data_IF_129955350786
#
_entry.id   IF_129955350786
#
_cell.length_a   1.000
_cell.length_b   1.000
_cell.length_c   1.000
_cell.angle_alpha   90.00
_cell.angle_beta   90.00
_cell.angle_gamma   90.00
#
_symmetry.space_group_name_H-M   'P 1'
#
loop_
_entity.id
_entity.type
_entity.pdbx_description
1 polymer ?
#
# COMPACT_ATOMS: atom_id res chain seq x y z
N UNK A 1 9.09 -24.64 -1.74
CA UNK A 1 8.40 -25.52 -2.66
C UNK A 1 7.92 -23.80 -3.70
N UNK A 2 7.30 -23.19 -3.27
CA UNK A 2 7.39 -21.90 -3.69
C UNK A 2 7.94 -20.99 -3.95
N UNK A 3 9.17 -20.61 -3.61
CA UNK A 3 10.28 -19.95 -3.42
C UNK A 3 10.81 -20.03 -4.58
N UNK A 4 11.07 -21.55 -4.75
CA UNK A 4 12.05 -22.14 -6.45
C UNK A 4 10.91 -21.76 -7.56
N UNK A 5 9.49 -22.03 -7.44
CA UNK A 5 8.76 -21.55 -8.32
C UNK A 5 8.45 -20.10 -8.99
N UNK A 6 8.72 -19.48 -8.01
CA UNK A 6 8.54 -17.84 -7.98
C UNK A 6 10.19 -17.47 -8.61
N UNK A 7 11.23 -18.16 -7.95
CA UNK A 7 12.78 -17.79 -8.61
C UNK A 7 12.63 -18.05 -9.68
N UNK A 8 12.07 -19.08 -10.53
CA UNK A 8 12.00 -19.39 -11.96
C UNK A 8 11.62 -19.06 -12.48
N UNK A 9 10.12 -18.65 -12.36
CA UNK A 9 9.48 -17.75 -12.92
C UNK A 9 9.69 -16.44 -13.34
N UNK A 10 10.47 -15.77 -12.15
CA UNK A 10 11.39 -14.58 -12.22
C UNK A 10 12.59 -14.51 -13.95
N UNK A 11 13.30 -15.84 -13.37
CA UNK A 11 14.15 -15.97 -14.58
C UNK A 11 13.71 -16.33 -15.81
N UNK A 12 12.58 -16.93 -15.55
CA UNK A 12 12.56 -17.36 -17.40
C UNK A 12 11.93 -15.57 -17.68
N UNK A 13 10.86 -14.68 -17.14
CA UNK A 13 11.03 -13.52 -17.64
C UNK A 13 12.30 -12.65 -17.86
N UNK A 14 12.95 -12.91 -16.95
CA UNK A 14 14.31 -12.49 -17.44
C UNK A 14 15.12 -13.03 -18.82
N UNK A 15 15.20 -14.15 -18.79
CA UNK A 15 15.44 -14.75 -20.38
C UNK A 15 15.33 -14.19 -21.23
N UNK A 16 13.79 -14.21 -21.39
CA UNK A 16 13.19 -14.28 -22.58
C UNK A 16 12.59 -13.37 -22.99
N UNK A 17 12.51 -12.04 -22.02
CA UNK A 17 12.66 -10.34 -22.19
C UNK A 17 14.25 -9.87 -23.00
N UNK A 18 15.10 -10.39 -22.28
CA UNK A 18 16.57 -10.17 -22.62
C UNK A 18 16.78 -10.79 -23.95
N UNK A 19 16.49 -11.93 -24.40
CA UNK A 19 16.38 -12.16 -25.77
C UNK A 19 15.85 -11.61 -26.72
N UNK A 20 14.33 -11.35 -26.32
CA UNK A 20 13.85 -10.35 -27.08
C UNK A 20 14.01 -9.58 -27.56
N UNK A 21 15.05 -8.59 -26.92
CA UNK A 21 15.28 -7.33 -26.70
C UNK A 21 16.95 -7.94 -27.59
N UNK A 22 16.88 -9.03 -27.83
CA UNK A 22 18.34 -9.40 -28.88
C UNK A 22 19.60 -9.00 -27.60
N UNK A 23 19.76 -9.15 -26.63
CA UNK A 23 20.43 -9.40 -25.47
C UNK A 23 21.33 -10.09 -25.40
N UNK A 24 22.19 -10.08 -25.00
CA UNK A 24 23.38 -11.45 -24.47
C UNK A 24 22.66 -12.28 -23.16
N UNK A 25 22.61 -13.75 -23.40
CA UNK A 25 21.96 -14.25 -21.95
C UNK A 25 23.11 -14.80 -21.31
N UNK A 26 23.20 -14.92 -20.24
CA UNK A 26 24.61 -15.77 -19.17
C UNK A 26 23.33 -15.91 -18.01
N UNK A 27 23.17 -17.81 -17.94
CA UNK A 27 22.14 -17.72 -17.43
C UNK A 27 22.71 -17.85 -15.48
N UNK A 28 23.83 -18.47 -15.11
CA UNK A 28 24.38 -18.19 -14.19
C UNK A 28 24.35 -16.84 -13.67
N UNK A 29 24.29 -15.67 -13.98
CA UNK A 29 23.98 -14.88 -13.73
C UNK A 29 22.76 -13.88 -13.64
N UNK A 30 21.89 -14.24 -14.22
CA UNK A 30 20.46 -14.13 -14.45
C UNK A 30 19.73 -14.42 -13.33
N UNK A 31 20.20 -16.16 -12.97
CA UNK A 31 19.59 -16.97 -12.18
C UNK A 31 20.19 -16.04 -10.57
N UNK A 32 21.39 -15.56 -10.19
CA UNK A 32 21.82 -14.28 -9.16
C UNK A 32 20.69 -13.24 -9.41
N UNK A 33 20.39 -12.46 -10.19
CA UNK A 33 19.77 -11.59 -10.28
C UNK A 33 18.07 -12.26 -10.11
N UNK A 34 17.46 -12.89 -10.74
CA UNK A 34 16.13 -13.67 -9.90
C UNK A 34 16.45 -13.51 -8.62
N UNK A 35 17.27 -14.66 -7.67
CA UNK A 35 17.35 -14.20 -6.40
C UNK A 35 17.30 -13.37 -5.82
N UNK A 36 18.11 -12.45 -6.17
CA UNK A 36 18.25 -11.25 -5.70
C UNK A 36 16.92 -10.11 -5.69
N UNK A 37 15.94 -10.51 -6.60
CA UNK A 37 14.56 -10.08 -7.00
C UNK A 37 13.97 -10.59 -6.29
N UNK A 38 13.59 -12.22 -6.09
CA UNK A 38 12.25 -12.71 -5.18
C UNK A 38 13.05 -12.40 -3.56
N UNK A 39 14.39 -12.52 -3.06
CA UNK A 39 14.59 -12.22 -2.08
C UNK A 39 13.96 -10.92 -1.75
N UNK A 40 14.34 -10.05 -1.71
CA UNK A 40 13.67 -8.75 -1.99
C UNK A 40 12.26 -8.09 -1.99
N UNK A 41 11.57 -8.98 -2.28
CA UNK A 41 10.17 -9.26 -2.44
C UNK A 41 9.66 -10.11 -1.02
N UNK A 42 10.24 -10.81 -0.54
CA UNK A 42 9.70 -11.83 0.45
C UNK A 42 10.30 -11.13 1.59
N UNK A 43 9.94 -9.93 2.18
CA UNK A 43 10.49 -9.02 3.45
C UNK A 43 9.59 -9.30 4.06
N UNK A 44 9.88 -9.44 5.49
CA UNK A 44 8.57 -10.00 6.49
C UNK A 44 7.28 -8.88 6.37
N UNK A 45 7.85 -7.68 5.76
CA UNK A 45 6.40 -6.12 5.36
C UNK A 45 6.60 -6.18 4.39
N UNK A 46 6.64 -6.89 3.57
CA UNK A 46 6.16 -6.96 2.41
C UNK A 46 4.76 -8.08 2.15
N UNK A 47 3.28 -6.87 2.02
CA UNK A 47 1.99 -7.75 1.94
C UNK A 47 1.53 -7.79 0.85
N UNK A 48 1.56 -6.39 0.29
CA UNK A 48 0.93 -5.92 -1.27
C UNK A 48 2.50 -5.82 -2.09
N UNK A 49 3.18 -5.04 -2.07
CA UNK A 49 4.55 -5.24 -2.74
C UNK A 49 5.33 -6.59 -2.86
N UNK A 50 5.07 -7.28 -3.48
CA UNK A 50 5.40 -9.02 -3.55
C UNK A 50 6.12 -9.59 -5.37
N UNK A 51 6.08 -10.47 -4.64
CA UNK A 51 6.30 -11.23 -6.20
C UNK A 51 5.50 -11.37 -6.97
N UNK A 52 4.16 -11.76 -6.82
CA UNK A 52 3.18 -11.91 -7.64
C UNK A 52 2.99 -10.29 -7.87
N UNK A 53 2.95 -9.55 -7.25
CA UNK A 53 2.63 -8.01 -7.85
C UNK A 53 3.49 -7.68 -9.05
N UNK A 54 4.34 -7.80 -8.76
CA UNK A 54 5.76 -7.49 -10.06
C UNK A 54 5.32 -8.25 -11.61
N UNK A 55 5.15 -9.13 -11.44
CA UNK A 55 4.71 -10.30 -12.35
C UNK A 55 3.61 -9.76 -12.89
N UNK A 56 1.92 -9.58 -12.13
CA UNK A 56 0.37 -8.80 -12.99
C UNK A 56 1.07 -7.31 -13.51
N UNK A 57 1.98 -6.58 -12.84
CA UNK A 57 2.54 -5.24 -13.31
C UNK A 57 3.18 -5.64 -14.62
N UNK A 58 3.97 -6.98 -14.66
CA UNK A 58 5.33 -6.47 -16.03
C UNK A 58 4.13 -7.02 -17.00
N UNK A 59 2.91 -7.25 -16.98
CA UNK A 59 2.61 -8.40 -17.76
C UNK A 59 3.36 -9.49 -18.29
N UNK A 60 2.84 -9.80 -20.10
CA UNK A 60 3.94 -10.62 -20.67
C UNK A 60 4.12 -10.64 -21.73
N UNK A 61 3.77 -9.00 -22.46
CA UNK A 61 3.71 -9.06 -24.39
C UNK A 61 4.82 -7.64 -24.25
N UNK A 62 5.35 -6.56 -23.25
CA UNK A 62 6.51 -6.02 -23.68
C UNK A 62 7.48 -6.21 -22.79
N UNK A 63 8.62 -6.51 -23.60
CA UNK A 63 9.73 -7.21 -22.54
C UNK A 63 10.45 -5.77 -21.76
N UNK A 64 10.34 -4.49 -21.81
CA UNK A 64 10.73 -3.81 -21.32
C UNK A 64 9.96 -3.42 -20.25
N UNK A 65 8.83 -3.08 -20.64
CA UNK A 65 7.94 -3.23 -19.11
C UNK A 65 8.01 -4.30 -18.41
N UNK A 66 8.18 -5.46 -18.95
CA UNK A 66 8.17 -6.86 -17.80
C UNK A 66 9.49 -6.71 -16.96
N UNK A 67 10.89 -6.13 -17.80
CA UNK A 67 11.87 -5.94 -17.32
C UNK A 67 11.47 -4.79 -16.10
N UNK A 68 11.29 -3.88 -16.41
CA UNK A 68 10.84 -2.27 -15.75
C UNK A 68 9.93 -2.88 -14.69
N UNK A 69 9.36 -4.03 -14.32
CA UNK A 69 8.41 -4.23 -13.65
C UNK A 69 8.96 -5.55 -12.45
N UNK A 70 10.22 -5.98 -13.05
CA UNK A 70 10.48 -6.88 -11.78
C UNK A 70 11.28 -6.11 -11.33
N UNK A 71 12.07 -4.85 -11.60
CA UNK A 71 12.82 -4.11 -10.66
C UNK A 71 12.17 -2.94 -9.59
N UNK A 72 10.89 -2.36 -10.11
CA UNK A 72 10.59 -1.30 -10.00
C UNK A 72 10.57 -0.76 -8.19
N UNK A 73 10.35 -2.39 -7.59
CA UNK A 73 9.46 -1.96 -6.32
C UNK A 73 11.07 -2.97 -5.29
N UNK A 74 12.15 -2.64 -6.35
CA UNK A 74 13.48 -3.75 -5.37
C UNK A 74 13.86 -3.17 -4.15
N UNK A 75 13.61 -2.07 -3.96
CA UNK A 75 14.03 -1.10 -2.73
C UNK A 75 12.72 -0.40 -2.44
N UNK A 76 12.14 -0.60 -1.08
CA UNK A 76 11.15 -0.17 -0.40
C UNK A 76 11.77 0.51 1.17
N UNK A 77 12.79 1.69 1.48
CA UNK A 77 13.36 1.90 2.62
C UNK A 77 12.26 1.89 3.78
N UNK A 78 10.98 2.25 3.18
CA UNK A 78 10.32 2.87 4.72
C UNK A 78 9.36 1.36 5.14
N UNK A 79 9.24 0.84 4.36
CA UNK A 79 8.30 -0.65 4.47
C UNK A 79 9.55 -1.82 5.35
N UNK A 80 10.80 -1.54 4.43
CA UNK A 80 11.26 -2.59 4.89
C UNK A 80 12.64 -1.99 6.16
N UNK A 81 12.11 -1.03 6.67
CA UNK A 81 13.03 -0.12 7.61
C UNK A 81 14.39 -0.56 7.39
N UNK A 82 15.01 0.05 5.99
CA UNK A 82 16.31 -0.03 5.31
C UNK A 82 16.43 -0.66 4.25
N UNK A 83 17.95 -0.62 3.62
CA UNK A 83 18.45 -1.03 2.37
C UNK A 83 19.04 -2.87 2.92
N UNK A 84 18.61 -3.80 2.20
CA UNK A 84 18.82 -4.66 2.81
C UNK A 84 20.57 -5.26 2.29
N UNK A 85 21.09 -5.71 3.21
CA UNK A 85 22.60 -5.82 2.66
C UNK A 85 22.49 -6.16 1.35
N UNK A 86 22.11 -6.87 0.82
CA UNK A 86 22.08 -7.55 -0.43
C UNK A 86 22.34 -6.56 -1.85
N UNK A 87 21.65 -5.66 -1.34
CA UNK A 87 21.51 -4.70 -2.53
C UNK A 87 22.35 -3.45 -2.39
N UNK A 88 22.58 -3.50 -0.93
CA UNK A 88 23.22 -2.18 -0.31
C UNK A 88 25.02 -2.09 -0.58
N UNK A 89 25.37 -3.12 -1.39
CA UNK A 89 26.82 -2.77 -2.26
C UNK A 89 26.49 -1.97 -3.45
N UNK A 90 25.30 -2.54 -4.01
CA UNK A 90 25.00 -1.71 -5.44
C UNK A 90 25.14 -0.17 -5.26
N UNK A 91 24.56 0.22 -4.07
CA UNK A 91 23.80 1.30 -3.61
C UNK A 91 25.00 2.71 -2.95
N UNK A 92 25.24 1.55 -2.37
CA UNK A 92 26.57 2.83 -1.28
C UNK A 92 27.98 3.25 -2.33
N UNK A 93 27.87 3.13 -3.15
CA UNK A 93 28.93 4.28 -4.07
C UNK A 93 28.44 5.12 -4.66
N UNK A 94 26.97 5.14 -4.79
CA UNK A 94 26.37 6.70 -5.18
C UNK A 94 25.35 7.25 -4.46
N UNK A 95 25.54 6.64 -3.12
CA UNK A 95 24.05 7.35 -1.58
C UNK A 95 24.81 7.04 -0.65
N UNK A 96 24.79 7.92 0.26
CA UNK A 96 25.39 8.25 1.89
C UNK A 96 23.70 8.52 2.77
N UNK A 97 23.79 8.30 4.34
CA UNK A 97 22.73 8.55 5.32
C UNK A 97 23.64 9.44 5.73
N UNK A 98 22.38 10.26 5.90
CA UNK A 98 22.63 12.12 6.35
C UNK A 98 21.69 12.32 7.07
N UNK A 99 21.85 12.16 8.78
CA UNK A 99 20.83 12.55 9.83
C UNK A 99 19.21 11.39 8.99
N UNK A 100 19.67 10.41 9.07
CA UNK A 100 18.23 9.18 8.72
C UNK A 100 17.47 9.47 7.38
N UNK A 101 18.15 10.59 6.69
CA UNK A 101 17.92 10.77 5.02
C UNK A 101 18.69 10.33 4.32
N UNK A 102 18.48 9.39 3.17
CA UNK A 102 19.22 8.98 2.12
C UNK A 102 19.80 10.38 1.37
N UNK A 103 21.04 10.20 0.65
CA UNK A 103 21.56 11.61 -0.06
C UNK A 103 22.43 11.33 -1.04
N UNK A 104 22.39 11.70 -2.67
CA UNK A 104 22.65 11.21 -3.34
C UNK A 104 24.64 11.73 -3.26
N UNK A 105 25.78 10.92 -3.20
CA UNK A 105 26.75 11.88 -3.22
C UNK A 105 27.41 12.86 -3.65
N UNK A 106 27.83 13.82 -2.92
CA UNK A 106 28.41 14.88 -3.44
C UNK A 106 29.34 14.73 -4.69
N UNK A 107 29.43 15.52 -5.84
CA UNK A 107 29.75 15.25 -7.04
C UNK A 107 31.51 14.88 -6.97
N UNK A 108 32.54 15.38 -6.07
CA UNK A 108 33.55 14.81 -6.07
C UNK A 108 33.75 13.41 -5.04
N UNK A 109 32.68 12.80 -4.84
CA UNK A 109 32.73 11.44 -4.25
C UNK A 109 31.68 10.47 -4.80
N UNK A 110 31.52 11.17 -5.62
CA UNK A 110 30.67 10.23 -6.90
C UNK A 110 31.49 9.43 -8.22
N UNK A 111 31.56 7.95 -8.05
CA UNK A 111 32.57 7.42 -9.16
C UNK A 111 31.89 7.79 -10.58
N UNK A 112 33.16 7.60 -11.50
CA UNK A 112 32.76 7.59 -12.68
C UNK A 112 31.93 6.66 -13.31
N UNK A 113 30.66 6.47 -13.04
CA UNK A 113 30.21 5.82 -13.69
C UNK A 113 28.97 6.45 -14.43
N UNK A 114 29.02 6.07 -16.25
CA UNK A 114 28.12 6.19 -17.21
C UNK A 114 26.67 5.57 -16.59
N UNK A 115 26.53 4.51 -16.39
CA UNK A 115 25.62 4.10 -16.51
C UNK A 115 24.53 4.58 -14.82
N UNK A 116 25.14 4.86 -13.84
CA UNK A 116 24.45 5.93 -12.95
C UNK A 116 24.14 7.11 -13.02
N UNK A 117 25.46 7.85 -14.10
CA UNK A 117 25.10 9.19 -14.32
C UNK A 117 23.44 8.83 -15.92
N UNK A 118 23.53 7.99 -16.19
CA UNK A 118 22.34 7.92 -17.48
C UNK A 118 20.87 7.76 -16.36
N UNK A 119 20.84 6.78 -15.47
CA UNK A 119 19.61 6.56 -14.63
C UNK A 119 19.76 7.99 -13.64
N UNK A 120 20.72 8.74 -12.95
CA UNK A 120 20.27 9.90 -12.48
C UNK A 120 19.27 10.38 -13.26
N UNK A 121 20.14 11.30 -14.53
CA UNK A 121 19.36 11.93 -15.55
C UNK A 121 18.35 11.68 -15.90
N UNK A 122 18.00 10.37 -15.97
CA UNK A 122 16.35 10.08 -16.99
C UNK A 122 15.54 10.37 -15.09
N UNK A 123 15.88 10.20 -14.28
CA UNK A 123 15.18 10.82 -12.99
C UNK A 123 15.09 12.28 -13.03
N UNK A 124 15.83 13.42 -13.28
CA UNK A 124 16.32 14.82 -13.17
C UNK A 124 16.74 14.83 -12.10
N UNK A 125 17.32 13.62 -11.25
CA UNK A 125 18.37 13.73 -10.28
C UNK A 125 20.10 14.02 -10.17
N UNK A 126 20.17 15.38 -9.22
CA UNK A 126 21.71 15.84 -8.86
C UNK A 126 22.49 15.49 -7.92
N UNK A 127 23.88 15.16 -7.43
CA UNK A 127 24.44 15.15 -6.80
C UNK A 127 24.07 15.82 -5.26
N UNK A 128 23.91 15.48 -4.31
CA UNK A 128 23.64 16.21 -3.00
C UNK A 128 22.46 16.03 -2.60
N UNK A 129 21.61 15.79 -3.45
CA UNK A 129 20.28 16.02 -3.54
C UNK A 129 19.95 14.69 -2.89
N UNK A 130 18.83 15.36 -1.33
CA UNK A 130 18.35 14.69 -0.48
C UNK A 130 17.06 13.53 -1.32
N UNK A 131 17.10 12.96 -0.65
CA UNK A 131 15.85 11.74 -1.28
C UNK A 131 15.04 11.93 -0.45
N UNK A 132 13.82 11.78 -0.97
CA UNK A 132 12.66 12.04 -0.56
C UNK A 132 11.75 10.52 -0.49
N UNK A 133 10.92 9.88 0.21
CA UNK A 133 10.03 9.02 0.00
C UNK A 133 8.87 9.55 -0.83
N UNK A 134 8.60 10.40 -1.21
CA UNK A 134 7.70 10.77 -1.68
C UNK A 134 7.78 11.09 -3.08
N UNK A 135 9.17 11.75 -3.30
CA UNK A 135 9.67 11.97 -4.54
C UNK A 135 10.53 11.08 -5.76
N UNK A 136 10.20 9.67 -5.33
CA UNK A 136 10.73 8.58 -6.01
C UNK A 136 12.39 8.30 -5.14
N UNK A 137 12.17 8.17 -4.21
CA UNK A 137 13.83 7.50 -3.73
C UNK A 137 13.28 5.87 -4.16
N UNK A 138 12.43 5.43 -4.00
CA UNK A 138 12.13 3.80 -3.76
C UNK A 138 12.48 3.10 -5.62
N UNK A 139 11.62 3.87 -5.96
CA UNK A 139 12.10 3.64 -7.59
C UNK A 139 13.54 3.95 -8.06
N UNK A 140 14.03 5.30 -7.90
CA UNK A 140 15.07 5.70 -8.37
C UNK A 140 16.04 4.41 -7.43
N UNK A 141 16.31 4.12 -6.75
CA UNK A 141 17.44 3.37 -5.86
C UNK A 141 17.07 2.10 -6.83
N UNK A 142 15.83 1.17 -7.09
CA UNK A 142 15.48 0.41 -7.71
C UNK A 142 16.05 0.31 -9.04
N UNK A 143 15.96 1.57 -10.06
CA UNK A 143 16.08 1.86 -11.24
C UNK A 143 18.02 1.81 -11.66
N UNK A 144 18.98 2.01 -10.55
CA UNK A 144 20.20 2.44 -10.20
C UNK A 144 20.23 0.67 -9.84
N UNK A 145 19.76 -0.43 -9.54
CA UNK A 145 20.25 -1.83 -9.38
C UNK A 145 19.79 -2.41 -10.63
N UNK A 146 18.51 -2.24 -11.29
CA UNK A 146 17.74 -2.47 -12.31
C UNK A 146 19.04 -2.48 -13.41
N UNK A 147 19.22 -0.96 -13.50
CA UNK A 147 20.62 -0.58 -14.92
C UNK A 147 21.63 -1.20 -14.51
N UNK A 148 22.67 -1.13 -13.54
CA UNK A 148 23.53 -2.09 -13.01
C UNK A 148 23.40 -3.47 -13.14
N UNK A 149 22.78 -4.56 -12.89
CA UNK A 149 22.49 -5.74 -13.22
C UNK A 149 22.03 -6.09 -14.29
N UNK A 150 21.21 -4.84 -15.10
CA UNK A 150 21.48 -5.34 -16.73
C UNK A 150 22.27 -4.90 -18.16
N UNK A 151 23.07 -4.06 -17.32
CA UNK A 151 24.61 -3.68 -18.07
C UNK A 151 25.53 -4.62 -18.47
N UNK A 152 25.74 -6.02 -18.10
CA UNK A 152 25.80 -6.54 -18.82
C UNK A 152 25.28 -7.88 -20.04
N UNK A 153 24.27 -7.62 -20.15
CA UNK A 153 22.99 -7.79 -21.30
C UNK A 153 22.59 -7.10 -22.28
N UNK A 154 22.31 -5.88 -22.13
CA UNK A 154 21.85 -4.74 -22.65
C UNK A 154 22.74 -3.75 -22.94
N UNK A 155 22.18 -2.75 -24.34
CA UNK A 155 22.91 -1.90 -24.36
C UNK A 155 22.51 -0.89 -23.86
N UNK A 156 23.04 0.55 -23.80
CA UNK A 156 22.25 1.22 -22.72
C UNK A 156 21.21 2.44 -22.79
N UNK A 157 21.28 2.13 -24.66
CA UNK A 157 19.42 2.82 -25.00
C UNK A 157 18.59 1.70 -24.13
N UNK A 158 18.90 0.48 -24.33
CA UNK A 158 17.40 0.09 -23.79
C UNK A 158 17.54 0.04 -22.51
N UNK A 159 18.29 0.09 -21.77
CA UNK A 159 18.22 0.14 -20.27
C UNK A 159 17.74 1.50 -19.70
N UNK A 160 17.85 2.57 -20.22
CA UNK A 160 17.34 4.17 -20.47
C UNK A 160 16.11 3.88 -20.91
N UNK A 161 15.23 2.78 -21.37
CA UNK A 161 13.70 2.86 -21.95
C UNK A 161 13.31 1.54 -20.21
N UNK A 162 14.10 1.26 -19.82
CA UNK A 162 13.43 0.72 -18.71
C UNK A 162 13.40 1.21 -17.46
N UNK A 163 15.25 1.83 -17.77
CA UNK A 163 14.71 3.23 -16.46
C UNK A 163 13.82 4.41 -16.72
N UNK A 164 13.10 4.20 -17.51
CA UNK A 164 12.29 5.71 -18.02
C UNK A 164 10.68 4.92 -17.15
N UNK A 165 10.71 3.75 -17.79
CA UNK A 165 8.99 2.76 -17.19
C UNK A 165 9.50 3.08 -15.54
N UNK A 166 10.15 2.98 -15.26
CA UNK A 166 10.76 2.76 -13.82
C UNK A 166 10.08 3.95 -13.11
N UNK A 167 10.80 4.99 -13.14
CA UNK A 167 10.62 6.65 -13.24
C UNK A 167 9.19 6.98 -12.89
N UNK A 168 8.09 6.05 -14.14
CA UNK A 168 7.04 6.74 -14.41
C UNK A 168 6.37 6.23 -13.11
N UNK A 169 7.08 5.41 -12.78
CA UNK A 169 6.19 4.51 -11.55
C UNK A 169 5.89 5.33 -10.05
N UNK A 170 6.32 6.23 -10.07
CA UNK A 170 6.73 7.14 -9.06
C UNK A 170 5.75 8.10 -9.07
N UNK A 171 4.62 7.46 -7.85
CA UNK A 171 3.11 8.12 -8.21
C UNK A 171 2.90 9.16 -7.34
N UNK A 172 1.31 9.39 -7.97
CA UNK A 172 0.73 10.97 -7.37
C UNK A 172 1.58 12.39 -7.19
N UNK A 173 2.45 12.74 -8.24
CA UNK A 173 3.61 13.73 -8.69
C UNK A 173 2.44 14.64 -9.40
N UNK A 174 2.59 15.64 -8.35
CA UNK A 174 1.35 17.27 -8.91
C UNK A 174 2.34 17.79 -9.90
N UNK A 175 1.28 18.60 -11.00
CA UNK A 175 1.60 19.03 -11.55
C UNK A 175 2.54 20.07 -11.63
N UNK A 176 4.11 20.09 -12.03
CA UNK A 176 4.92 20.71 -11.97
C UNK A 176 5.02 22.66 -12.56
N UNK A 177 5.62 23.53 -11.18
CA UNK A 177 5.06 25.33 -11.46
C UNK A 177 5.27 25.84 -13.21
N UNK A 178 5.90 24.96 -13.61
CA UNK A 178 5.95 25.12 -15.61
C UNK A 178 4.81 24.58 -15.82
N UNK A 179 3.98 24.01 -15.15
CA UNK A 179 2.44 23.43 -15.94
C UNK A 179 2.19 22.16 -16.13
N UNK A 180 3.48 21.47 -16.33
CA UNK A 180 3.42 19.93 -17.06
C UNK A 180 3.90 18.90 -15.96
N UNK A 181 2.95 17.89 -16.79
CA UNK A 181 2.85 16.41 -16.00
C UNK A 181 4.31 15.71 -15.38
N UNK A 182 3.93 14.78 -14.53
CA UNK A 182 5.56 14.39 -14.63
C UNK A 182 6.28 13.60 -16.09
N UNK A 183 5.16 12.81 -16.32
CA UNK A 183 5.15 12.29 -17.61
C UNK A 183 5.72 13.24 -19.19
N UNK A 184 5.06 14.25 -19.07
CA UNK A 184 5.48 15.28 -19.91
C UNK A 184 7.03 15.83 -19.71
N UNK A 185 7.34 16.00 -18.17
CA UNK A 185 9.21 16.03 -17.78
C UNK A 185 9.68 15.03 -18.23
N UNK A 186 9.02 13.82 -18.55
CA UNK A 186 10.21 12.46 -18.71
C UNK A 186 10.53 12.61 -19.80
N UNK A 187 9.51 12.95 -20.56
CA UNK A 187 9.09 12.88 -22.42
C UNK A 187 10.52 13.98 -22.49
N UNK A 188 10.93 15.24 -21.84
CA UNK A 188 11.24 16.15 -22.27
C UNK A 188 13.06 16.12 -21.95
N UNK A 189 13.06 15.14 -20.66
CA UNK A 189 14.19 14.76 -20.12
C UNK A 189 15.08 13.54 -21.34
N UNK A 190 14.27 12.63 -21.50
CA UNK A 190 14.56 11.62 -22.76
C UNK A 190 15.20 12.37 -23.99
N UNK A 191 14.66 13.71 -24.35
CA UNK A 191 14.64 14.55 -25.50
C UNK A 191 16.14 14.97 -25.69
N UNK A 192 16.88 15.13 -23.97
CA UNK A 192 17.35 15.71 -23.49
C UNK A 192 18.74 14.61 -23.51
N UNK A 193 18.73 13.71 -22.93
CA UNK A 193 19.55 12.19 -22.61
C UNK A 193 19.53 11.68 -23.93
N UNK A 194 18.67 11.61 -24.93
CA UNK A 194 18.94 10.55 -26.11
C UNK A 194 20.22 11.81 -27.18
N UNK A 195 20.49 12.68 -26.61
CA UNK A 195 21.59 13.50 -27.44
C UNK A 195 22.64 13.33 -26.61
N UNK A 196 22.77 13.47 -25.44
CA UNK A 196 23.73 13.73 -24.03
C UNK A 196 24.29 12.42 -24.22
N UNK A 197 23.38 10.69 -24.03
CA UNK A 197 24.28 10.21 -24.05
C UNK A 197 24.70 9.27 -25.74
N UNK A 198 23.61 10.37 -26.87
CA UNK A 198 23.73 9.08 -27.77
C UNK A 198 23.15 8.05 -28.15
N UNK A 199 21.90 8.07 -27.56
CA UNK A 199 20.98 7.09 -27.66
C UNK A 199 20.77 6.05 -28.60
N UNK A 200 20.45 6.96 -29.38
CA UNK A 200 20.23 6.63 -31.14
C UNK A 200 18.81 6.78 -31.50
N UNK A 201 18.14 7.11 -30.56
CA UNK A 201 16.02 7.25 -30.33
C UNK A 201 16.22 8.40 -32.18
N UNK A 202 14.84 8.13 -32.71
CA UNK A 202 14.19 8.92 -33.52
C UNK A 202 13.15 9.29 -32.27
N UNK A 203 12.54 11.09 -32.75
CA UNK A 203 11.57 11.21 -31.61
C UNK A 203 10.11 10.30 -31.90
N UNK A 204 9.90 9.43 -32.43
CA UNK A 204 8.89 8.60 -32.86
C UNK A 204 9.31 7.21 -31.96
N UNK A 205 10.56 7.07 -31.59
CA UNK A 205 10.67 6.24 -30.47
C UNK A 205 10.81 6.70 -29.00
N UNK A 206 11.15 7.83 -28.98
CA UNK A 206 11.03 8.36 -27.20
C UNK A 206 9.89 8.84 -27.27
N UNK A 207 8.86 8.69 -28.11
CA UNK A 207 7.31 8.75 -28.46
C UNK A 207 6.61 7.54 -27.61
N UNK A 208 7.22 6.58 -28.27
CA UNK A 208 6.85 5.08 -27.45
C UNK A 208 7.08 4.70 -26.43
N UNK A 209 8.60 5.12 -26.48
CA UNK A 209 9.13 5.32 -24.65
C UNK A 209 8.38 5.86 -23.32
N UNK A 210 7.92 6.66 -24.08
CA UNK A 210 6.90 7.38 -22.65
C UNK A 210 5.77 6.48 -22.78
N UNK A 211 5.09 6.36 -23.89
CA UNK A 211 4.23 5.59 -24.00
C UNK A 211 3.98 4.50 -23.23
N UNK A 212 5.17 3.05 -23.33
CA UNK A 212 5.39 2.45 -22.25
C UNK A 212 5.43 2.92 -21.09
N UNK A 213 5.84 3.64 -20.56
CA UNK A 213 6.14 4.02 -19.14
C UNK A 213 4.64 4.40 -19.05
N UNK A 214 3.47 5.03 -19.25
CA UNK A 214 2.24 5.09 -19.22
C UNK A 214 1.97 3.49 -18.80
N UNK A 215 1.98 2.67 -19.44
CA UNK A 215 1.28 1.68 -19.65
C UNK A 215 1.53 1.20 -18.51
N UNK A 216 3.35 0.67 -17.90
CA UNK A 216 3.40 0.45 -17.09
C UNK A 216 2.96 1.06 -15.80
N UNK A 217 3.18 2.32 -15.31
CA UNK A 217 2.90 3.08 -14.45
C UNK A 217 1.15 3.27 -14.05
N UNK A 218 0.22 2.82 -15.20
CA UNK A 218 -0.74 2.83 -14.95
C UNK A 218 -1.65 1.75 -14.52
N UNK A 219 -0.50 0.44 -15.25
CA UNK A 219 -0.61 -1.28 -14.24
C UNK A 219 -0.26 -1.04 -12.82
N UNK A 220 0.41 -0.42 -12.64
CA UNK A 220 0.95 -0.61 -11.23
C UNK A 220 0.02 -0.06 -10.01
N UNK A 221 -0.89 0.70 -10.59
CA UNK A 221 -1.99 1.33 -9.74
C UNK A 221 -3.62 1.40 -10.37
N UNK A 222 -3.56 0.43 -11.19
CA UNK A 222 -4.85 -0.32 -11.67
C UNK A 222 -5.89 -0.27 -10.64
N UNK A 223 -5.24 -0.76 -9.38
CA UNK A 223 -6.08 -1.59 -8.06
C UNK A 223 -7.32 -0.24 -8.17
N UNK A 224 -7.19 1.03 -8.04
CA UNK A 224 -7.56 2.94 -8.34
C UNK A 224 -8.72 2.64 -8.63
N UNK A 225 -8.63 1.90 -10.09
CA UNK A 225 -9.80 1.82 -11.16
C UNK A 225 -10.71 0.84 -10.96
N UNK A 226 -10.40 -0.03 -10.14
CA UNK A 226 -11.51 -1.19 -9.96
C UNK A 226 -12.74 -0.90 -10.00
N UNK A 227 -13.55 -1.80 -10.83
CA UNK A 227 -14.90 -1.65 -11.31
C UNK A 227 -16.05 -1.97 -9.83
N UNK A 228 -15.51 -2.64 -8.91
CA UNK A 228 -15.79 -2.65 -7.42
C UNK A 228 -15.00 -2.72 -6.73
N UNK A 229 -15.53 -1.59 -5.96
CA UNK A 229 -15.11 -1.16 -4.81
C UNK A 229 -14.20 -2.33 -3.50
N UNK A 230 -14.70 -3.48 -3.26
CA UNK A 230 -14.27 -4.32 -2.42
C UNK A 230 -13.19 -4.75 -3.22
N UNK A 231 -13.16 -4.61 -4.51
CA UNK A 231 -11.46 -5.42 -4.30
C UNK A 231 -10.43 -3.98 -4.37
N UNK A 232 -11.08 -2.26 -4.77
CA UNK A 232 -10.50 -1.47 -4.46
C UNK A 232 -9.69 -1.56 -2.62
N UNK A 233 -10.70 -1.48 -2.05
CA UNK A 233 -10.40 -2.31 -0.51
C UNK A 233 -9.80 -3.18 -0.13
N UNK A 234 -9.87 -4.45 -1.02
CA UNK A 234 -9.23 -4.97 -0.26
C UNK A 234 -7.25 -5.11 -0.83
N UNK A 235 -6.72 -4.55 -1.34
CA UNK A 235 -5.51 -3.77 -2.09
C UNK A 235 -5.31 -2.93 -1.12
N UNK A 236 -5.83 -1.65 -0.57
CA UNK A 236 -5.76 -0.78 0.58
C UNK A 236 -5.53 -1.68 1.89
N UNK A 237 -6.31 -2.64 2.50
CA UNK A 237 -6.20 -3.54 3.64
C UNK A 237 -4.52 -4.08 3.38
N UNK A 238 -3.92 -4.51 2.36
CA UNK A 238 -3.07 -5.44 1.62
C UNK A 238 -1.79 -4.37 2.17
N UNK A 239 -1.74 -3.38 1.97
CA UNK A 239 -1.17 -2.03 1.79
C UNK A 239 -0.89 -1.24 3.60
N UNK A 240 -1.90 -1.83 4.58
CA UNK A 240 -1.56 -1.49 5.65
C UNK A 240 -0.53 -2.00 6.43
N UNK A 241 -0.57 -3.28 6.51
CA UNK A 241 0.58 -3.53 7.55
C UNK A 241 2.04 -3.51 7.45
N UNK A 242 2.27 -3.23 5.64
CA UNK A 242 3.16 -2.75 5.22
C UNK A 242 3.85 -1.20 5.64
N UNK A 243 2.87 -0.13 5.97
CA UNK A 243 3.17 0.76 7.18
C UNK A 243 2.45 1.00 8.71
N UNK A 244 2.30 -0.24 9.04
CA UNK A 244 2.03 -0.15 10.69
C UNK A 244 2.34 -1.76 10.97
N UNK A 245 3.58 -1.81 11.43
CA UNK A 245 4.24 -3.04 11.33
C UNK A 245 3.43 -3.65 12.92
N UNK A 246 2.56 -3.01 13.84
CA UNK A 246 1.95 -3.62 14.78
C UNK A 246 0.81 -4.03 14.16
N UNK A 247 0.55 -4.14 13.19
CA UNK A 247 -0.70 -5.14 12.70
C UNK A 247 -0.13 -6.63 12.57
N UNK A 248 0.90 -6.93 12.15
CA UNK A 248 1.86 -8.16 12.32
C UNK A 248 1.48 -9.18 13.70
N UNK A 249 1.35 -8.43 14.33
CA UNK A 249 1.14 -9.83 15.62
C UNK A 249 -0.42 -9.77 16.03
N UNK A 250 -0.86 -10.78 15.21
CA UNK A 250 -2.56 -10.96 15.01
C UNK A 250 -2.39 -11.47 16.94
N UNK A 251 -3.77 -10.23 17.15
CA UNK A 251 -4.51 -10.14 18.29
C UNK A 251 -3.78 -9.49 19.45
N UNK A 252 -2.51 -9.20 19.51
CA UNK A 252 -1.66 -8.59 20.45
C UNK A 252 -1.49 -7.06 19.95
N UNK A 253 -2.00 -6.45 18.59
CA UNK A 253 -1.84 -4.98 18.37
C UNK A 253 -3.08 -4.42 19.46
N UNK A 254 -2.83 -3.05 19.60
CA UNK A 254 -3.69 -2.62 20.93
C UNK A 254 -4.89 -1.54 20.13
N UNK A 255 -5.73 -1.36 20.85
CA UNK A 255 -6.61 -0.35 19.80
C UNK A 255 -6.33 0.95 19.98
N UNK A 256 -5.56 1.53 20.14
CA UNK A 256 -4.91 2.71 19.80
C UNK A 256 -4.11 2.77 18.82
N UNK A 257 -3.47 1.27 19.20
CA UNK A 257 -1.84 0.81 17.21
C UNK A 257 -2.89 1.08 16.33
N UNK A 258 -4.41 0.10 16.17
CA UNK A 258 -5.32 -0.45 14.63
C UNK A 258 -6.26 1.55 14.66
N UNK A 259 -6.01 2.30 15.45
CA UNK A 259 -6.99 3.72 15.18
C UNK A 259 -5.63 4.02 14.07
N UNK A 260 -4.56 4.23 14.84
CA UNK A 260 -3.34 4.99 14.17
C UNK A 260 -3.07 4.27 12.97
N UNK A 261 -3.26 2.94 12.67
CA UNK A 261 -3.22 2.64 11.48
C UNK A 261 -4.71 3.05 10.25
N UNK A 262 -5.40 2.98 10.89
CA UNK A 262 -6.66 3.57 10.06
C UNK A 262 -6.36 5.05 9.88
N UNK A 263 -6.18 5.59 10.88
CA UNK A 263 -5.90 7.25 10.96
C UNK A 263 -5.21 7.61 9.63
N UNK A 264 -3.80 6.71 9.26
CA UNK A 264 -3.01 7.39 8.60
C UNK A 264 -3.36 6.82 6.88
N UNK A 265 -4.25 5.55 6.94
CA UNK A 265 -4.85 5.53 5.72
C UNK A 265 -6.12 6.49 5.34
N UNK A 266 -6.57 6.86 6.27
CA UNK A 266 -7.76 7.83 6.29
C UNK A 266 -7.20 9.65 5.72
N UNK A 267 -6.09 9.65 6.28
CA UNK A 267 -5.22 10.99 5.97
C UNK A 267 -4.74 10.82 4.36
N UNK A 268 -3.82 9.60 3.98
CA UNK A 268 -3.55 9.36 2.69
C UNK A 268 -4.55 9.75 1.70
N UNK A 269 -5.96 8.97 1.53
CA UNK A 269 -7.06 8.59 0.68
C UNK A 269 -7.62 10.47 0.81
N UNK A 270 -7.47 11.15 1.78
CA UNK A 270 -8.58 12.21 2.16
C UNK A 270 -7.31 13.60 1.53
N UNK A 271 -5.69 13.47 0.67
CA UNK A 271 -5.14 14.20 0.30
C UNK A 271 -4.61 13.46 -1.09
N UNK A 272 -5.38 13.07 -1.48
CA UNK A 272 -4.98 11.79 -3.04
C UNK A 272 -6.29 12.31 -3.98
N UNK A 273 -5.32 13.33 -5.11
CA UNK A 273 -6.25 13.87 -6.15
C UNK A 273 -6.42 12.72 -6.88
N UNK A 274 -7.61 12.12 -7.36
CA UNK A 274 -7.86 11.38 -8.65
C UNK A 274 -7.29 10.99 -10.05
N UNK A 275 -7.11 12.68 -10.68
CA UNK A 275 -6.16 13.30 -11.21
C UNK A 275 -5.22 12.58 -11.59
N UNK A 276 -4.38 12.48 -10.41
CA UNK A 276 -2.74 12.43 -9.84
C UNK A 276 -2.72 10.77 -9.92
N UNK A 277 -3.49 10.20 -10.27
CA UNK A 277 -3.52 8.19 -10.17
C UNK A 277 -3.20 8.06 -11.50
N UNK A 278 -3.66 8.16 -12.26
CA UNK A 278 -3.36 7.59 -13.85
C UNK A 278 -2.70 8.91 -14.54
N UNK A 279 -2.04 8.28 -15.86
CA UNK A 279 -0.70 9.32 -16.12
C UNK A 279 -1.63 8.61 -17.47
N UNK A 280 -1.77 10.11 -18.24
CA UNK A 280 -1.94 9.96 -20.03
C UNK A 280 -1.16 10.92 -20.91
N UNK A 281 -0.63 10.37 -22.33
CA UNK A 281 0.43 10.45 -23.01
C UNK A 281 0.01 10.22 -24.30
N UNK A 282 -0.27 11.72 -25.03
CA UNK A 282 -0.68 11.52 -26.49
C UNK A 282 -1.09 9.95 -27.06
N UNK A 283 -2.39 10.02 -26.59
CA UNK A 283 -3.51 8.83 -26.59
C UNK A 283 -3.37 7.58 -25.86
N UNK A 284 -2.16 7.56 -25.11
CA UNK A 284 -2.16 6.65 -24.14
C UNK A 284 -2.45 6.60 -22.96
N UNK A 285 -3.71 6.22 -22.38
CA UNK A 285 -4.77 5.62 -23.53
C UNK A 285 -5.34 6.53 -23.27
N UNK A 286 -6.24 6.24 -24.07
CA UNK A 286 -7.18 7.13 -25.31
C UNK A 286 -8.29 7.95 -24.18
N UNK A 287 -8.82 8.82 -24.58
CA UNK A 287 -9.61 9.91 -24.27
C UNK A 287 -10.76 9.01 -22.93
N UNK A 288 -11.51 8.46 -23.33
CA UNK A 288 -12.31 7.80 -23.31
C UNK A 288 -12.25 6.73 -22.14
N UNK A 289 -10.94 6.05 -22.12
CA UNK A 289 -10.35 5.13 -21.36
C UNK A 289 -10.01 5.65 -20.22
N UNK A 290 -8.85 6.44 -20.32
CA UNK A 290 -8.73 7.58 -19.48
C UNK A 290 -9.77 8.50 -18.47
N UNK A 291 -10.83 8.75 -18.83
CA UNK A 291 -11.75 9.99 -18.18
C UNK A 291 -12.41 8.50 -17.35
N UNK A 292 -12.82 7.07 -17.87
CA UNK A 292 -13.34 5.94 -17.20
C UNK A 292 -12.46 5.51 -15.78
N UNK A 293 -11.43 5.54 -16.22
CA UNK A 293 -10.28 5.05 -14.91
C UNK A 293 -10.07 6.51 -14.01
N UNK A 294 -10.31 7.47 -14.56
CA UNK A 294 -10.35 8.81 -13.01
C UNK A 294 -11.97 8.76 -12.82
N UNK A 295 -12.97 8.42 -13.42
CA UNK A 295 -14.29 8.39 -12.36
C UNK A 295 -14.24 7.33 -11.75
N UNK A 296 -13.54 6.56 -12.13
CA UNK A 296 -13.78 5.05 -11.56
C UNK A 296 -12.80 5.12 -9.84
N UNK A 297 -11.73 5.77 -9.91
CA UNK A 297 -10.59 6.18 -9.32
C UNK A 297 -12.04 6.83 -8.11
N UNK A 298 -12.37 8.05 -8.61
CA UNK A 298 -12.82 9.20 -7.75
C UNK A 298 -13.98 8.53 -6.88
N UNK A 299 -14.84 7.61 -7.60
CA UNK A 299 -15.86 6.76 -7.02
C UNK A 299 -14.90 5.73 -6.10
N UNK A 300 -14.05 5.28 -6.35
CA UNK A 300 -13.55 4.34 -5.07
C UNK A 300 -12.63 4.88 -3.61
N UNK A 301 -11.87 6.00 -4.27
CA UNK A 301 -11.74 6.88 -2.87
C UNK A 301 -12.65 7.45 -2.36
N UNK A 302 -13.56 8.16 -3.10
CA UNK A 302 -14.80 8.37 -2.33
C UNK A 302 -15.99 7.43 -1.51
N UNK A 303 -15.81 6.13 -1.75
CA UNK A 303 -16.32 4.67 -0.62
C UNK A 303 -15.29 4.45 -0.04
N UNK A 304 -14.07 4.81 -0.22
CA UNK A 304 -13.21 3.93 1.20
C UNK A 304 -13.26 5.63 2.23
N UNK A 305 -12.99 6.58 1.85
CA UNK A 305 -13.36 7.56 2.98
C UNK A 305 -14.33 7.53 4.03
N UNK A 306 -15.77 7.15 3.12
CA UNK A 306 -17.14 7.00 3.99
C UNK A 306 -16.52 5.71 4.67
N UNK A 307 -16.39 4.79 4.12
CA UNK A 307 -15.74 3.47 4.91
C UNK A 307 -14.78 3.45 5.94
N UNK A 308 -14.00 4.04 5.99
CA UNK A 308 -12.80 4.57 6.69
C UNK A 308 -13.35 5.27 7.95
N UNK A 309 -13.91 6.29 7.34
CA UNK A 309 -14.42 7.33 8.35
C UNK A 309 -15.65 6.48 9.55
N UNK A 310 -16.76 5.79 8.83
CA UNK A 310 -17.14 4.78 9.92
C UNK A 310 -16.24 3.93 10.75
N UNK A 311 -15.37 3.29 10.44
CA UNK A 311 -14.17 2.02 10.87
C UNK A 311 -13.70 3.18 11.84
N UNK A 312 -13.42 4.30 11.49
CA UNK A 312 -12.58 5.38 12.64
C UNK A 312 -13.43 5.81 13.86
N UNK A 313 -14.83 5.66 13.85
CA UNK A 313 -15.85 6.46 14.79
C UNK A 313 -16.21 5.01 15.41
N UNK A 314 -15.91 3.89 15.15
CA UNK A 314 -16.29 2.75 16.06
C UNK A 314 -15.31 2.15 16.98
N UNK A 315 -13.52 2.12 16.33
CA UNK A 315 -12.36 2.39 16.95
C UNK A 315 -12.05 3.47 17.95
N UNK A 316 -12.79 4.82 17.69
CA UNK A 316 -12.78 5.76 18.74
C UNK A 316 -13.84 5.33 20.11
N UNK A 317 -15.22 4.98 19.67
CA UNK A 317 -15.79 4.15 20.72
C UNK A 317 -15.43 3.16 21.37
N UNK A 318 -14.60 2.28 21.00
CA UNK A 318 -13.73 1.25 21.17
C UNK A 318 -12.52 1.52 22.44
N UNK A 319 -11.99 2.55 21.69
CA UNK A 319 -10.98 3.07 22.15
C UNK A 319 -11.19 4.12 23.69
N UNK A 320 -11.88 4.86 23.60
CA UNK A 320 -12.53 5.75 24.88
C UNK A 320 -13.26 4.62 26.07
N UNK A 321 -13.95 3.73 25.06
CA UNK A 321 -14.36 2.59 26.16
C UNK A 321 -13.16 1.91 27.10
N UNK A 322 -12.33 1.59 26.42
CA UNK A 322 -11.18 1.12 26.77
C UNK A 322 -10.48 1.34 27.61
N UNK A 323 -10.65 2.99 27.84
CA UNK A 323 -9.74 3.59 29.23
C UNK A 323 -10.17 3.67 30.37
N UNK A 324 -11.40 2.63 30.73
CA UNK A 324 -11.53 2.29 31.58
C UNK A 324 -11.49 0.89 32.57
N UNK A 325 -10.57 0.14 31.82
CA UNK A 325 -9.80 -0.54 31.53
C UNK A 325 -8.37 -0.52 31.50
N UNK A 326 -7.83 0.49 30.61
CA UNK A 326 -6.22 0.70 30.68
C UNK A 326 -6.02 1.26 29.41
N UNK A 327 -5.30 2.61 29.52
CA UNK A 327 -5.12 3.02 27.63
C UNK A 327 -4.26 2.92 26.59
N UNK A 328 -3.50 1.18 26.66
CA UNK A 328 -2.94 0.17 26.02
C UNK A 328 -3.12 -1.14 26.23
N UNK A 329 -5.04 -1.44 26.02
CA UNK A 329 -4.87 -2.86 26.35
C UNK A 329 -5.23 -3.82 24.21
N UNK A 330 -4.52 -4.70 24.47
CA UNK A 330 -5.24 -5.38 23.21
C UNK A 330 -6.92 -5.13 22.47
N UNK A 331 -6.59 -5.09 21.03
CA UNK A 331 -8.11 -4.62 20.29
C UNK A 331 -9.02 -6.21 20.77
N UNK A 332 -8.29 -7.33 20.64
CA UNK A 332 -9.02 -8.79 21.13
C UNK A 332 -9.44 -8.45 22.51
N UNK A 333 -9.22 -8.19 23.38
CA UNK A 333 -9.94 -7.52 24.80
C UNK A 333 -11.30 -6.91 24.93
N UNK A 334 -11.45 -5.87 23.80
CA UNK A 334 -12.48 -5.10 23.37
C UNK A 334 -13.66 -6.31 22.54
N UNK A 335 -12.81 -6.77 21.49
CA UNK A 335 -14.08 -7.72 20.25
C UNK A 335 -13.52 -8.74 20.81
N UNK A 336 -13.01 -9.21 21.18
CA UNK A 336 -12.82 -10.95 20.89
C UNK A 336 -11.53 -11.47 20.18
N UNK A 337 -11.04 -12.37 20.26
CA UNK A 337 -10.08 -12.44 19.25
C UNK A 337 -10.14 -13.39 17.93
N UNK A 338 -9.66 -12.78 16.99
CA UNK A 338 -9.81 -13.25 15.46
C UNK A 338 -10.08 -15.20 15.36
N UNK A 339 -11.02 -15.35 14.74
CA UNK A 339 -11.33 -16.88 15.06
C UNK A 339 -10.02 -18.00 14.45
N UNK A 340 -9.70 -18.97 15.03
CA UNK A 340 -8.80 -19.68 14.36
C UNK A 340 -9.33 -21.09 14.26
N UNK A 341 -8.99 -21.90 13.60
CA UNK A 341 -9.76 -23.03 12.80
C UNK A 341 -9.40 -24.16 14.15
N UNK A 342 -10.62 -24.62 14.32
CA UNK A 342 -11.20 -25.64 15.51
C UNK A 342 -11.14 -25.00 17.00
N UNK A 343 -11.28 -23.67 17.19
CA UNK A 343 -11.26 -22.73 18.66
C UNK A 343 -12.41 -21.65 18.24
N UNK A 344 -13.44 -21.96 19.22
CA UNK A 344 -15.01 -21.02 19.26
C UNK A 344 -14.44 -20.40 20.49
N UNK A 345 -13.71 -19.00 20.18
CA UNK A 345 -14.32 -17.74 20.85
C UNK A 345 -15.30 -17.12 20.92
N UNK A 346 -15.74 -16.72 21.96
CA UNK A 346 -17.00 -15.49 21.93
C UNK A 346 -16.49 -14.25 21.35
N UNK A 347 -17.00 -13.31 20.61
CA UNK A 347 -16.54 -12.10 20.00
C UNK A 347 -17.93 -11.20 20.31
N UNK A 348 -17.39 -9.82 20.09
CA UNK A 348 -18.52 -8.93 20.87
C UNK A 348 -19.67 -8.98 19.94
N UNK A 349 -19.37 -9.20 18.02
CA UNK A 349 -20.65 -9.08 17.20
C UNK A 349 -21.51 -10.32 18.35
N UNK A 350 -21.55 -11.38 18.68
CA UNK A 350 -22.05 -12.21 19.33
C UNK A 350 -23.53 -11.75 20.36
N UNK A 351 -22.74 -10.42 21.03
CA UNK A 351 -23.82 -9.91 21.58
C UNK A 351 -24.83 -9.00 21.07
N UNK A 352 -24.05 -8.29 19.87
CA UNK A 352 -24.77 -7.31 18.82
C UNK A 352 -26.18 -7.38 18.52
N UNK A 353 -27.08 -6.86 18.62
CA UNK A 353 -28.44 -6.84 18.29
C UNK A 353 -28.26 -6.66 16.60
N UNK A 354 -29.02 -7.50 16.18
CA UNK A 354 -29.58 -7.44 14.47
C UNK A 354 -30.16 -6.61 13.97
N UNK A 355 -30.45 -5.54 13.51
CA UNK A 355 -31.06 -3.82 13.53
C UNK A 355 -31.51 -3.70 12.72
N UNK A 356 -32.50 -3.29 12.31
CA UNK A 356 -33.21 -2.85 11.11
C UNK A 356 -32.67 -1.66 10.39
N UNK A 357 -32.06 -0.83 9.56
CA UNK A 357 -31.78 0.28 8.73
C UNK A 357 -32.83 1.03 9.68
N UNK A 358 -32.35 1.90 10.97
CA UNK A 358 -33.29 3.20 11.15
C UNK A 358 -33.76 4.67 10.47
N UNK A 359 -32.12 4.79 9.90
CA UNK A 359 -32.59 5.61 9.23
C UNK A 359 -32.08 5.78 7.20
N UNK A 360 -33.14 6.33 6.37
CA UNK A 360 -32.82 6.28 4.61
C UNK A 360 -31.51 6.27 4.36
N UNK A 361 -31.20 5.40 3.29
CA UNK A 361 -30.12 5.65 2.99
C UNK A 361 -30.34 6.82 1.34
N UNK A 362 -29.31 7.60 1.32
CA UNK A 362 -29.41 8.82 0.74
C UNK A 362 -29.24 8.65 -1.10
N UNK A 363 -28.04 8.02 -0.92
CA UNK A 363 -27.01 7.65 -1.94
C UNK A 363 -26.55 6.63 -2.58
N UNK A 364 -26.53 5.85 -3.79
CA UNK A 364 -25.69 4.50 -4.00
C UNK A 364 -23.97 4.58 -3.08
N UNK A 365 -23.65 5.41 -3.02
CA UNK A 365 -22.13 5.63 -2.20
C UNK A 365 -22.60 4.91 -0.57
N UNK A 366 -23.88 5.67 -0.25
CA UNK A 366 -24.26 4.94 1.26
C UNK A 366 -24.45 3.55 1.43
N UNK A 367 -25.28 2.92 -0.05
CA UNK A 367 -25.81 2.01 -0.09
C UNK A 367 -24.14 0.98 -0.10
N UNK A 368 -23.41 0.96 -0.65
CA UNK A 368 -22.36 0.43 -1.38
C UNK A 368 -21.74 0.17 0.31
N UNK A 369 -21.63 1.52 0.92
CA UNK A 369 -20.48 1.36 1.97
C UNK A 369 -21.09 0.50 2.81
N UNK A 370 -22.58 0.89 2.94
CA UNK A 370 -23.37 -0.17 4.41
C UNK A 370 -22.99 -2.02 3.64
N UNK A 371 -22.95 -2.11 2.46
CA UNK A 371 -22.94 -3.72 2.29
C UNK A 371 -21.70 -4.06 2.39
N UNK A 372 -20.57 -3.11 1.73
CA UNK A 372 -19.19 -3.27 2.36
C UNK A 372 -18.62 -3.29 3.93
N UNK A 373 -19.62 -2.84 5.13
CA UNK A 373 -19.89 -3.24 6.33
C UNK A 373 -20.49 -4.53 6.98
N UNK A 374 -21.27 -4.52 6.19
CA UNK A 374 -22.28 -5.67 6.66
C UNK A 374 -21.54 -7.19 6.10
N UNK A 375 -21.71 -7.12 4.82
CA UNK A 375 -21.02 -8.38 3.72
C UNK A 375 -19.81 -8.77 3.79
N UNK A 376 -18.79 -7.59 4.21
CA UNK A 376 -17.49 -7.94 3.98
C UNK A 376 -16.84 -6.83 2.70
N UNK A 377 -15.59 -7.16 2.45
CA UNK A 377 -14.57 -7.41 1.37
C UNK A 377 -14.43 -8.46 0.44
N UNK A 378 -14.08 -8.62 -0.68
CA UNK A 378 -13.92 -9.49 -1.08
C UNK A 378 -12.71 -10.58 0.01
N UNK A 379 -11.87 -10.45 0.07
CA UNK A 379 -10.77 -11.06 0.87
C UNK A 379 -10.81 -10.66 2.35
N UNK A 380 -10.56 -11.72 3.01
CA UNK A 380 -9.81 -11.85 4.16
C UNK A 380 -8.63 -11.69 4.70
N UNK A 381 -7.97 -10.42 5.76
CA UNK A 381 -6.86 -10.35 6.01
C UNK A 381 -6.36 -10.73 7.47
N UNK A 382 -5.25 -11.10 7.21
CA UNK A 382 -4.68 -11.99 8.51
C UNK A 382 -5.12 -11.41 9.77
N UNK A 383 -5.22 -10.19 9.63
CA UNK A 383 -4.94 -9.55 10.60
C UNK A 383 -6.81 -8.74 11.37
N UNK A 384 -7.61 -8.57 10.33
CA UNK A 384 -8.59 -8.06 10.50
C UNK A 384 -9.78 -8.81 9.82
N UNK A 385 -11.11 -8.89 10.37
CA UNK A 385 -12.05 -9.59 9.57
C UNK A 385 -12.41 -8.65 8.39
N UNK A 386 -12.83 -9.29 7.79
CA UNK A 386 -13.57 -9.04 5.90
C UNK A 386 -14.92 -7.63 6.57
N UNK A 387 -15.67 -8.13 6.85
CA UNK A 387 -16.81 -7.58 7.84
C UNK A 387 -16.67 -6.69 8.68
N UNK A 388 -17.51 -5.51 9.32
CA UNK A 388 -17.03 -4.74 10.16
C UNK A 388 -18.79 -4.82 11.39
N UNK A 389 -19.16 -5.49 12.19
CA UNK A 389 -20.13 -5.71 12.20
C UNK A 389 -20.62 -4.62 13.44
N UNK A 390 -19.84 -4.18 14.25
CA UNK A 390 -20.10 -2.82 14.90
C UNK A 390 -20.14 -1.77 14.42
N UNK A 391 -19.31 -1.44 13.19
CA UNK A 391 -19.29 -0.59 12.57
C UNK A 391 -21.07 -0.66 11.94
N UNK A 392 -21.83 -1.56 11.69
CA UNK A 392 -22.62 -1.47 10.74
C UNK A 392 -23.43 -1.50 11.93
N UNK A 393 -23.86 -2.19 13.10
CA UNK A 393 -24.94 -1.77 14.28
C UNK A 393 -24.59 -0.27 14.59
N UNK A 394 -23.79 0.46 14.48
CA UNK A 394 -24.06 1.83 14.43
C UNK A 394 -24.02 2.86 13.45
N UNK A 395 -24.26 2.09 12.30
CA UNK A 395 -24.62 3.21 10.91
C UNK A 395 -25.96 3.05 10.95
N UNK A 396 -26.53 1.52 11.21
CA UNK A 396 -27.97 1.05 11.34
C UNK A 396 -28.75 1.92 12.60
N UNK A 397 -27.89 2.53 12.76
CA UNK A 397 -28.86 3.00 14.79
C UNK A 397 -28.54 4.92 14.33
N UNK A 398 -27.78 4.97 13.84
CA UNK A 398 -27.31 6.65 13.91
C UNK A 398 -27.33 7.02 12.33
N UNK A 399 -27.50 6.36 11.48
CA UNK A 399 -27.23 6.74 9.63
C UNK A 399 -25.97 7.32 9.63
N UNK A 400 -26.25 7.72 7.97
CA UNK A 400 -25.01 7.99 7.70
C UNK A 400 -24.47 9.56 7.80
N UNK A 401 -25.65 10.18 7.84
CA UNK A 401 -25.62 11.71 7.71
C UNK A 401 -25.15 12.42 9.04
N UNK A 402 -24.89 11.77 10.20
CA UNK A 402 -24.07 12.06 11.37
C UNK A 402 -22.95 11.55 10.88
N UNK A 403 -21.98 10.86 10.11
CA UNK A 403 -21.10 10.67 10.27
C UNK A 403 -19.56 11.65 10.35
N UNK A 404 -19.62 12.42 9.61
CA UNK A 404 -19.24 13.63 9.52
C UNK A 404 -18.51 14.09 10.51
N UNK A 405 -19.65 14.75 11.48
CA UNK A 405 -19.72 15.13 12.73
C UNK A 405 -19.35 14.11 13.32
N UNK A 406 -19.64 13.25 13.73
CA UNK A 406 -19.24 12.65 14.87
C UNK A 406 -17.56 11.89 14.18
N UNK A 407 -16.80 11.94 13.04
CA UNK A 407 -15.70 11.67 13.14
C UNK A 407 -14.88 12.99 13.25
N UNK A 408 -15.48 14.09 13.30
CA UNK A 408 -14.56 15.35 13.61
C UNK A 408 -14.72 15.06 15.29
N UNK A 409 -15.44 14.87 15.66
CA UNK A 409 -15.29 14.55 17.25
C UNK A 409 -14.38 13.06 17.76
N UNK A 410 -14.61 12.30 16.72
CA UNK A 410 -13.30 11.25 16.89
C UNK A 410 -11.54 11.88 17.05
N UNK A 411 -11.74 12.89 15.88
CA UNK A 411 -10.38 13.97 15.60
C UNK A 411 -9.96 14.32 16.88
N UNK A 412 -11.16 15.23 17.80
CA UNK A 412 -10.53 15.88 19.00
C UNK A 412 -10.47 15.33 19.68
N UNK A 413 -11.41 13.84 19.81
CA UNK A 413 -10.57 12.71 20.92
C UNK A 413 -9.21 12.31 20.81
N UNK A 414 -8.87 12.02 19.70
CA UNK A 414 -7.73 11.49 19.38
C UNK A 414 -6.34 12.64 19.20
N UNK A 415 -6.89 13.49 19.14
CA UNK A 415 -5.72 14.71 19.84
C UNK A 415 -5.91 15.48 21.05
N UNK A 416 -6.50 14.70 22.04
CA UNK A 416 -6.98 14.67 23.66
C UNK A 416 -7.41 15.90 23.70
N UNK A 417 -8.34 16.72 22.41
CA UNK A 417 -8.88 17.99 22.90
C UNK A 417 -10.33 17.90 23.96
N UNK A 418 -11.03 16.64 23.44
CA UNK A 418 -11.57 16.18 24.47
C UNK A 418 -11.20 14.83 25.28
N UNK A 419 -12.31 14.33 26.57
CA UNK A 419 -11.84 13.30 27.33
C UNK A 419 -12.83 12.29 26.33
N UNK A 420 -12.28 11.15 26.83
CA UNK A 420 -13.17 9.65 27.09
C UNK A 420 -15.03 9.98 27.29
N UNK A 421 -15.32 10.48 28.59
CA UNK A 421 -16.59 10.59 28.57
C UNK A 421 -17.20 11.80 27.79
N UNK A 422 -16.46 12.81 27.06
CA UNK A 422 -17.05 13.89 26.83
C UNK A 422 -17.21 13.53 25.33
N UNK A 423 -16.36 12.89 24.70
CA UNK A 423 -16.72 11.92 23.20
C UNK A 423 -17.39 10.92 23.65
N UNK A 424 -17.73 9.83 24.18
CA UNK A 424 -18.78 9.08 23.92
C UNK A 424 -20.32 9.78 24.57
N UNK A 425 -20.47 10.95 24.74
CA UNK A 425 -21.74 11.68 25.57
C UNK A 425 -21.71 12.54 24.22
N UNK A 426 -21.34 12.44 22.62
CA UNK A 426 -21.81 12.80 21.86
C UNK A 426 -22.43 11.45 20.96
N UNK A 427 -22.71 10.30 21.22
CA UNK A 427 -23.07 9.66 20.30
C UNK A 427 -24.89 9.06 21.06
N UNK A 428 -25.89 8.43 20.65
CA UNK A 428 -26.22 8.80 20.94
C UNK A 428 -26.62 6.88 22.31
N UNK A 429 -27.10 7.17 23.43
CA UNK A 429 -27.19 6.64 24.51
C UNK A 429 -27.35 5.17 24.61
N UNK A 430 -28.20 4.74 23.45
CA UNK A 430 -28.74 3.33 23.40
C UNK A 430 -27.40 2.74 22.49
N UNK A 431 -26.78 3.18 21.93
CA UNK A 431 -25.58 2.44 20.77
C UNK A 431 -24.46 2.47 21.82
N UNK A 432 -23.58 3.53 22.47
CA UNK A 432 -22.81 3.44 23.72
C UNK A 432 -23.42 2.03 24.94
N UNK A 433 -24.64 2.07 25.29
CA UNK A 433 -25.02 1.29 26.32
C UNK A 433 -25.35 -0.04 25.78
N UNK A 434 -25.43 -0.32 24.68
CA UNK A 434 -25.61 -1.41 23.84
C UNK A 434 -24.23 -2.52 23.27
N UNK A 435 -23.08 -1.58 22.61
CA UNK A 435 -21.84 -1.91 22.62
C UNK A 435 -21.09 -2.26 24.29
N UNK A 436 -21.19 -1.11 25.01
CA UNK A 436 -20.55 -1.67 26.38
C UNK A 436 -21.37 -2.88 26.93
N UNK A 437 -22.53 -3.00 27.21
CA UNK A 437 -23.45 -4.61 27.15
C UNK A 437 -22.66 -5.57 26.30
N UNK A 438 -22.07 -5.46 25.44
CA UNK A 438 -22.05 -6.25 24.82
C UNK A 438 -20.66 -6.78 25.25
N UNK A 439 -19.37 -5.37 25.23
CA UNK A 439 -18.44 -6.16 25.91
C UNK A 439 -18.55 -6.55 27.30
N UNK A 440 -19.38 -6.33 28.54
CA UNK A 440 -18.99 -6.91 29.26
C UNK A 440 -19.99 -7.90 28.98
N UNK A 441 -20.95 -8.83 28.48
CA UNK A 441 -20.93 -10.09 28.08
C UNK A 441 -19.69 -10.83 27.90
N UNK A 442 -19.03 -10.58 26.94
CA UNK A 442 -17.70 -10.81 26.27
C UNK A 442 -16.67 -10.96 27.57
N UNK A 443 -16.38 -10.27 28.77
CA UNK A 443 -15.73 -10.85 29.67
C UNK A 443 -16.41 -11.66 30.36
N UNK A 444 -17.74 -11.63 30.58
CA UNK A 444 -18.37 -12.49 31.59
C UNK A 444 -18.03 -14.09 30.92
N UNK A 445 -18.00 -14.10 29.54
CA UNK A 445 -18.18 -15.20 29.20
C UNK A 445 -16.27 -15.87 29.11
N UNK A 446 -15.59 -15.06 29.24
CA UNK A 446 -14.14 -15.35 29.46
C UNK A 446 -14.00 -15.70 31.19
N UNK A 447 -14.42 -14.89 31.85
CA UNK A 447 -14.70 -15.53 33.47
C UNK A 447 -15.10 -16.57 33.50
N UNK A 448 -16.57 -16.95 32.73
CA UNK A 448 -17.17 -18.01 32.84
C UNK A 448 -16.70 -19.25 32.50
N UNK A 449 -15.58 -19.18 31.24
CA UNK A 449 -14.42 -20.19 30.51
C UNK A 449 -13.73 -20.05 31.34
N UNK A 450 -13.08 -19.62 32.52
CA UNK A 450 -11.76 -19.28 33.16
C UNK A 450 -12.44 -20.20 34.32
N UNK A 451 -13.85 -20.28 34.89
CA UNK A 451 -14.41 -20.36 36.26
C UNK A 451 -14.38 -22.51 35.53
N UNK A 452 -13.93 -22.73 34.93
CA UNK A 452 -14.72 -24.02 34.55
C UNK A 452 -13.02 -25.60 34.69
N UNK A 453 -12.01 -24.60 35.06
CA UNK A 453 -10.93 -25.19 35.73
C UNK A 453 -11.15 -26.12 37.02
N UNK A 454 -11.58 -27.24 36.93
CA UNK A 454 -11.74 -28.00 37.80
C UNK A 454 -9.80 -28.76 38.56
N UNK A 455 -9.72 -28.26 39.11
CA UNK A 455 -8.55 -28.26 39.50
C UNK A 455 -8.43 -29.80 40.33
N UNK A 456 -7.92 -30.97 39.25
CA UNK A 456 -8.04 -32.38 40.09
C UNK A 456 -6.88 -32.35 41.49
N UNK A 457 -7.10 -32.08 42.32
CA UNK A 457 -6.10 -32.46 43.19
C UNK A 457 -5.95 -33.80 43.42
N UNK A 458 -5.21 -34.14 43.00
CA UNK A 458 -4.40 -36.03 43.30
C UNK A 458 -4.31 -36.04 44.77
N UNK A 459 -5.11 -36.25 45.31
CA UNK A 459 -4.36 -37.12 46.17
C UNK A 459 -3.74 -38.28 46.10
N UNK A 460 -2.57 -37.92 46.28
CA UNK A 460 -1.47 -38.90 46.86
C UNK A 460 -1.53 -39.33 48.04
N UNK A 461 -2.47 -40.67 48.10
CA UNK A 461 -2.43 -41.47 49.13
C UNK A 461 -1.37 -42.77 49.24
#
# INVERSE_FOLDING_TARGET
MELFAEQKRCLDCLVSSIEQLGGRVDIPKLEQIAELIIQAMRGPWRSFHTSEHIFEVGGSVDPIEVLAALFHDLVYVQVDQGVSFNISSALCPFVKEVRSQLVIRDETELPDDAMYQLVASVFGFIPGKTLSPFGGQNEFLSAVIAAKSLEPFLPPSTIAEITACIEATIPFRPVAPSGLSAIELLHQRLITINRDFHLGWSHAEIVEIVKRSVRLANRDVENFASPNSSNFLDNTWNLMPETNHELTNVNSYTVAGYRKSLQKMEGFLNCLKPELVFQQFMQEPDDETYANLIARTRKNIEVAKLYLGVKLITIAILEALSYRLGRDIPLSTMMGELRAPGFKTSVLEDYLPNKQIAYPLESQLQREVLDLLEIGRNQESRYDIKNSPVSTFIIKSIGFAETENFLKKAQDFFAGHISSEEFLSYCSPDVIETISSGVMKLFDSRKTALGKVKLVHQTVS
#
